data_IF_187497724569
#
_entry.id   IF_187497724569
#
_cell.length_a   1.000
_cell.length_b   1.000
_cell.length_c   1.000
_cell.angle_alpha   90.00
_cell.angle_beta   90.00
_cell.angle_gamma   90.00
#
_symmetry.space_group_name_H-M   'P 1'
#
loop_
_entity.id
_entity.type
_entity.pdbx_description
1 polymer ?
#
# COMPACT_ATOMS: atom_id res chain seq x y z
N UNK A 1 17.87 -76.86 -21.33
CA UNK A 1 16.77 -75.76 -21.94
C UNK A 1 16.19 -74.62 -20.58
N UNK A 2 16.83 -73.95 -19.84
CA UNK A 2 17.14 -73.09 -18.97
C UNK A 2 15.95 -71.60 -19.00
N UNK A 3 14.90 -71.58 -18.52
CA UNK A 3 13.78 -70.57 -18.60
C UNK A 3 14.14 -69.49 -17.61
N UNK A 4 14.32 -68.12 -18.75
CA UNK A 4 14.55 -66.88 -18.14
C UNK A 4 13.59 -65.81 -18.41
N UNK A 5 13.15 -66.24 -17.16
CA UNK A 5 11.63 -65.08 -16.88
C UNK A 5 12.39 -63.59 -17.03
N UNK A 6 11.21 -62.21 -17.49
CA UNK A 6 12.04 -61.34 -17.29
C UNK A 6 12.09 -60.74 -16.02
N UNK A 7 13.20 -59.84 -15.20
CA UNK A 7 13.12 -59.43 -13.56
C UNK A 7 12.26 -57.91 -13.78
N UNK A 8 10.95 -58.10 -12.79
CA UNK A 8 10.34 -57.34 -12.87
C UNK A 8 11.09 -56.03 -12.44
N UNK A 9 10.67 -54.85 -13.13
CA UNK A 9 10.56 -53.62 -13.11
C UNK A 9 10.05 -53.26 -11.65
N UNK A 10 11.19 -53.04 -10.68
CA UNK A 10 10.40 -52.50 -9.34
C UNK A 10 10.18 -50.78 -9.64
N UNK A 11 9.06 -50.78 -10.05
CA UNK A 11 8.57 -49.33 -10.16
C UNK A 11 8.98 -48.64 -8.41
N UNK A 12 9.82 -47.80 -8.36
CA UNK A 12 10.04 -46.66 -7.38
C UNK A 12 8.31 -46.09 -7.21
N UNK A 13 7.90 -45.86 -6.23
CA UNK A 13 7.05 -45.47 -6.07
C UNK A 13 7.07 -44.06 -5.92
N UNK A 14 6.78 -43.09 -7.46
CA UNK A 14 6.45 -41.84 -7.93
C UNK A 14 6.21 -41.21 -6.78
N UNK A 15 6.80 -40.02 -5.61
CA UNK A 15 6.45 -39.85 -4.66
C UNK A 15 5.77 -38.32 -5.25
N UNK A 16 4.01 -38.60 -5.27
CA UNK A 16 3.30 -37.24 -5.76
C UNK A 16 3.80 -36.09 -4.85
N UNK A 17 3.93 -35.27 -5.30
CA UNK A 17 3.84 -33.69 -3.94
C UNK A 17 3.19 -33.59 -3.63
N UNK A 18 3.24 -33.95 -2.05
CA UNK A 18 2.04 -33.67 -1.21
C UNK A 18 1.67 -32.59 -1.39
N UNK A 19 0.41 -32.21 -1.87
CA UNK A 19 -0.15 -30.99 -2.07
C UNK A 19 -0.54 -30.44 -0.54
N UNK A 20 0.72 -29.74 -0.55
CA UNK A 20 0.79 -28.56 1.21
C UNK A 20 -1.35 -27.88 1.00
N UNK A 21 -1.70 -28.66 1.99
CA UNK A 21 -3.22 -27.76 2.42
C UNK A 21 -2.82 -26.43 3.29
N UNK A 22 -2.91 -25.13 3.08
CA UNK A 22 -2.38 -24.02 3.49
C UNK A 22 -3.54 -23.88 4.84
N UNK A 23 -3.34 -24.02 6.03
CA UNK A 23 -3.69 -24.27 7.31
C UNK A 23 -4.91 -22.55 6.98
N UNK A 24 -6.21 -23.03 7.29
CA UNK A 24 -6.96 -22.20 7.44
C UNK A 24 -6.44 -21.04 8.50
N UNK A 25 -6.19 -21.52 9.84
CA UNK A 25 -5.12 -20.73 10.73
C UNK A 25 -4.43 -19.36 10.14
N UNK A 26 -3.32 -20.28 9.62
CA UNK A 26 -2.43 -19.57 8.83
C UNK A 26 -3.20 -18.56 8.06
N UNK A 27 -4.26 -18.76 7.41
CA UNK A 27 -4.58 -17.39 6.26
C UNK A 27 -5.36 -16.55 7.25
N UNK A 28 -5.86 -16.55 8.60
CA UNK A 28 -6.54 -15.72 9.23
C UNK A 28 -5.40 -15.07 10.19
N UNK A 29 -4.24 -15.89 10.53
CA UNK A 29 -2.55 -14.91 11.17
C UNK A 29 -2.45 -14.25 10.30
N UNK A 30 -2.34 -14.74 9.08
CA UNK A 30 -1.83 -13.39 7.55
C UNK A 30 -2.72 -12.17 7.27
N UNK A 31 -4.49 -12.42 7.91
CA UNK A 31 -4.71 -11.70 7.74
C UNK A 31 -4.75 -10.56 8.69
N UNK A 32 -4.54 -11.09 10.03
CA UNK A 32 -4.33 -10.02 11.05
C UNK A 32 -3.13 -9.74 11.10
N UNK A 33 -1.61 -10.26 10.42
CA UNK A 33 -0.25 -9.58 10.20
C UNK A 33 -0.79 -8.33 9.06
N UNK A 34 -1.23 -8.70 7.91
CA UNK A 34 -1.62 -7.19 7.10
C UNK A 34 -2.07 -6.53 7.97
N UNK A 35 -3.22 -6.60 8.80
CA UNK A 35 -3.73 -5.05 9.37
C UNK A 35 -2.97 -4.82 9.70
N UNK A 36 -2.23 -5.84 10.78
CA UNK A 36 -1.18 -4.88 12.22
C UNK A 36 -0.22 -3.95 10.76
N UNK A 37 0.13 -4.87 10.18
CA UNK A 37 1.45 -3.72 8.98
C UNK A 37 0.33 -2.51 8.55
N UNK A 38 -0.55 -2.73 7.84
CA UNK A 38 -1.01 -1.40 7.87
C UNK A 38 -1.04 -0.22 8.65
N UNK A 39 -1.75 -0.49 9.59
CA UNK A 39 -2.08 0.30 11.41
C UNK A 39 -0.50 0.94 11.80
N UNK A 40 0.63 -0.14 11.47
CA UNK A 40 1.89 0.44 11.92
C UNK A 40 2.63 1.42 11.34
N UNK A 41 2.39 1.05 10.00
CA UNK A 41 2.83 2.15 8.81
C UNK A 41 1.99 3.37 8.66
N UNK A 42 0.48 3.03 8.89
CA UNK A 42 0.27 4.16 8.91
C UNK A 42 0.32 5.39 10.18
N UNK A 43 0.80 4.74 11.41
CA UNK A 43 1.24 5.45 12.20
C UNK A 43 2.76 5.71 11.81
N UNK A 44 3.80 5.51 11.76
CA UNK A 44 4.57 5.54 11.60
C UNK A 44 4.67 6.80 10.11
N UNK A 45 4.20 6.53 9.22
CA UNK A 45 4.08 7.50 8.44
C UNK A 45 3.56 9.33 8.41
N UNK A 46 2.45 9.02 9.57
CA UNK A 46 2.27 10.25 10.67
C UNK A 46 2.76 10.40 11.41
N UNK A 47 3.84 9.73 12.34
CA UNK A 47 4.83 10.55 13.17
C UNK A 47 6.12 10.79 12.10
N UNK A 48 6.51 10.27 10.85
CA UNK A 48 7.74 10.96 9.90
C UNK A 48 7.33 12.36 9.76
N UNK A 49 6.53 12.40 9.17
CA UNK A 49 5.49 13.64 8.73
C UNK A 49 5.46 14.50 9.97
N UNK A 50 5.42 14.00 11.30
CA UNK A 50 5.72 15.13 12.03
C UNK A 50 7.03 15.55 12.40
N UNK A 51 7.90 14.78 12.79
CA UNK A 51 9.02 14.76 12.56
C UNK A 51 10.02 15.93 11.72
N UNK A 52 9.75 14.83 10.39
CA UNK A 52 10.37 15.64 9.27
C UNK A 52 10.15 16.90 8.51
N UNK A 53 8.76 16.91 8.35
CA UNK A 53 8.23 18.18 7.46
C UNK A 53 8.56 19.59 8.05
N UNK A 54 8.97 20.27 7.89
CA UNK A 54 9.61 21.77 8.53
C UNK A 54 8.24 22.71 8.27
N UNK A 55 7.22 22.30 8.23
CA UNK A 55 5.84 23.09 8.15
C UNK A 55 5.16 22.40 9.43
N UNK A 56 5.28 21.47 10.11
CA UNK A 56 5.33 21.46 10.84
C UNK A 56 5.64 21.98 12.69
N UNK A 57 4.34 22.47 13.02
CA UNK A 57 4.57 23.67 14.08
C UNK A 57 4.72 22.38 15.55
N UNK A 58 6.04 21.79 16.14
CA UNK A 58 6.02 21.19 17.32
C UNK A 58 5.67 22.23 18.94
N UNK A 59 6.00 23.17 18.42
CA UNK A 59 5.56 24.60 19.71
C UNK A 59 4.80 25.57 19.56
N UNK A 60 3.31 24.62 18.90
CA UNK A 60 2.41 25.59 19.65
C UNK A 60 2.30 25.97 20.76
N UNK A 61 3.23 26.56 21.64
CA UNK A 61 3.13 26.81 22.90
C UNK A 61 1.61 27.20 23.34
N UNK A 62 0.84 26.73 24.28
CA UNK A 62 -0.54 27.55 25.02
C UNK A 62 -0.35 28.84 25.65
N UNK A 63 0.59 29.25 25.24
CA UNK A 63 1.39 30.51 26.10
C UNK A 63 0.86 31.88 25.16
N UNK A 64 -0.28 31.91 25.06
CA UNK A 64 -0.79 33.23 25.48
C UNK A 64 -2.69 32.96 25.93
N UNK A 65 -2.49 32.91 27.50
CA UNK A 65 -4.08 33.49 27.89
C UNK A 65 -4.49 34.64 27.72
N UNK A 66 -5.40 34.59 26.69
CA UNK A 66 -6.61 36.01 26.83
C UNK A 66 -7.94 35.52 27.05
N UNK A 67 -8.17 35.27 28.19
CA UNK A 67 -9.35 34.66 28.92
C UNK A 67 -10.47 35.65 29.12
N UNK A 68 -11.01 36.48 27.89
CA UNK A 68 -11.33 37.64 27.60
C UNK A 68 -12.19 37.55 26.46
N UNK A 69 -12.73 36.15 25.94
CA UNK A 69 -14.08 36.84 25.49
C UNK A 69 -15.11 35.01 25.53
N UNK A 70 -16.12 35.05 26.09
CA UNK A 70 -16.90 34.48 26.83
C UNK A 70 -17.70 33.23 25.86
N UNK A 71 -17.87 32.08 26.32
CA UNK A 71 -19.12 31.13 26.02
C UNK A 71 -18.84 31.10 24.41
N UNK A 72 -18.95 29.95 24.14
CA UNK A 72 -19.01 29.35 22.50
C UNK A 72 -18.40 29.81 21.08
N UNK A 73 -17.29 28.88 21.06
CA UNK A 73 -17.16 28.66 19.62
C UNK A 73 -15.54 29.46 19.25
N UNK A 74 -14.69 28.88 18.54
CA UNK A 74 -13.44 29.62 17.70
C UNK A 74 -12.52 29.95 18.35
N UNK A 75 -11.68 29.33 19.08
CA UNK A 75 -10.44 29.50 18.97
C UNK A 75 -8.86 29.34 18.09
N UNK A 76 -9.31 29.65 17.13
CA UNK A 76 -8.74 28.87 15.73
C UNK A 76 -7.36 29.97 16.15
N UNK A 77 -6.40 29.76 16.94
CA UNK A 77 -5.49 30.41 16.96
C UNK A 77 -4.75 30.40 16.13
N UNK A 78 -4.53 31.57 15.08
CA UNK A 78 -3.33 32.28 13.85
C UNK A 78 -3.60 31.40 12.84
N UNK A 79 -4.68 31.23 12.61
CA UNK A 79 -4.52 30.65 10.99
C UNK A 79 -4.24 29.23 10.80
N UNK A 80 -3.84 29.01 11.93
CA UNK A 80 -3.68 27.14 12.11
C UNK A 80 -4.39 26.23 11.72
N UNK A 81 -3.98 25.14 11.38
CA UNK A 81 -4.77 23.94 10.69
C UNK A 81 -4.49 22.94 11.35
N UNK A 82 -5.46 21.69 11.88
CA UNK A 82 -4.82 20.42 12.65
C UNK A 82 -5.05 19.54 11.91
N UNK A 83 -4.29 18.34 12.08
CA UNK A 83 -4.43 16.77 11.42
C UNK A 83 -4.16 16.41 12.58
N UNK A 84 -4.99 14.94 12.55
CA UNK A 84 -5.49 14.33 13.83
C UNK A 84 -4.65 12.98 13.28
N UNK A 85 -4.26 12.27 14.16
CA UNK A 85 -3.70 10.42 13.61
C UNK A 85 -5.14 10.29 14.35
N UNK A 86 -5.41 9.03 13.24
CA UNK A 86 -6.72 7.97 13.15
C UNK A 86 -6.20 7.05 14.81
N UNK A 87 -4.98 6.61 15.14
CA UNK A 87 -4.98 6.18 15.76
C UNK A 87 -4.20 6.33 17.40
N UNK A 88 -4.29 7.20 17.39
CA UNK A 88 -3.55 8.10 18.28
C UNK A 88 -4.41 9.56 18.45
N UNK A 89 -4.12 10.01 20.33
CA UNK A 89 -4.35 11.34 20.35
C UNK A 89 -3.44 12.11 19.88
N UNK A 90 -2.12 12.22 19.31
CA UNK A 90 -1.28 12.78 18.41
C UNK A 90 -2.26 13.76 17.59
N UNK A 91 -1.44 15.07 17.69
CA UNK A 91 -1.87 16.33 16.68
C UNK A 91 -0.72 17.01 16.02
N UNK A 92 -0.94 17.04 14.66
CA UNK A 92 0.20 17.92 14.02
C UNK A 92 -0.33 19.28 14.09
N UNK A 93 0.11 20.67 13.94
CA UNK A 93 -0.74 22.25 13.21
C UNK A 93 0.45 22.45 12.47
N UNK A 94 -0.25 23.38 11.45
CA UNK A 94 0.57 23.89 10.27
C UNK A 94 -0.20 25.33 10.05
N UNK A 95 -0.03 26.28 9.45
CA UNK A 95 -0.33 27.16 8.32
C UNK A 95 -1.66 27.29 7.96
N UNK A 96 -2.81 27.68 7.68
CA UNK A 96 -3.46 27.07 6.90
C UNK A 96 -3.21 27.79 5.66
N UNK A 97 -2.24 28.61 5.24
CA UNK A 97 -2.03 29.56 4.09
C UNK A 97 -0.58 28.67 3.13
N UNK A 98 -0.43 27.80 4.29
CA UNK A 98 1.06 26.78 3.70
C UNK A 98 0.16 25.37 3.69
N UNK A 99 -0.62 25.05 3.33
CA UNK A 99 -1.29 23.85 3.47
C UNK A 99 -0.75 22.93 2.33
N UNK A 100 -0.52 23.73 1.09
CA UNK A 100 -0.03 23.15 -0.13
C UNK A 100 1.01 22.53 -0.31
N UNK A 101 1.63 23.53 0.45
CA UNK A 101 3.48 23.05 0.58
C UNK A 101 3.60 22.20 1.67
N UNK A 102 2.40 22.04 2.98
CA UNK A 102 2.97 20.68 3.85
C UNK A 102 2.07 19.30 3.20
N UNK A 103 1.11 19.66 2.87
CA UNK A 103 0.62 18.34 1.60
C UNK A 103 1.73 18.04 0.80
N UNK A 104 2.64 18.31 0.02
CA UNK A 104 3.79 18.02 -0.67
C UNK A 104 4.82 17.63 -0.17
N UNK A 105 5.09 18.17 1.57
CA UNK A 105 5.97 17.73 2.24
C UNK A 105 5.65 16.19 2.89
N UNK A 106 4.69 16.36 2.74
CA UNK A 106 4.47 14.92 3.60
C UNK A 106 3.96 13.87 2.91
N UNK A 107 3.52 13.63 1.58
CA UNK A 107 3.88 13.35 0.25
C UNK A 107 5.25 12.88 -0.38
N UNK A 108 6.64 13.83 -0.35
CA UNK A 108 7.36 13.49 -0.49
C UNK A 108 7.74 12.30 0.56
N UNK A 109 7.67 12.75 1.96
CA UNK A 109 8.31 11.98 2.97
C UNK A 109 7.55 10.20 2.65
N UNK A 110 6.46 10.72 2.98
CA UNK A 110 5.59 9.41 2.36
C UNK A 110 6.27 8.38 1.57
N UNK A 111 6.56 8.70 0.02
CA UNK A 111 7.03 8.38 -1.19
C UNK A 111 8.70 7.64 -1.02
N UNK A 112 9.41 8.89 -0.30
CA UNK A 112 10.40 8.45 0.20
C UNK A 112 10.39 6.88 1.26
N UNK A 113 9.79 6.66 1.81
CA UNK A 113 9.51 5.56 2.82
C UNK A 113 8.70 4.87 2.06
N UNK A 114 7.84 4.71 1.63
CA UNK A 114 6.61 3.65 0.77
C UNK A 114 7.66 3.26 0.05
N UNK A 115 7.73 3.71 -1.19
CA UNK A 115 8.87 2.98 -2.47
C UNK A 115 9.84 2.19 -2.22
N UNK A 116 10.57 2.65 -1.25
CA UNK A 116 11.64 1.43 -0.68
C UNK A 116 10.65 0.16 -0.09
N UNK A 117 10.02 0.08 0.76
CA UNK A 117 10.07 -0.93 1.54
C UNK A 117 9.11 -1.71 0.13
N UNK A 118 7.89 -1.04 -0.46
CA UNK A 118 7.64 -2.08 -1.51
C UNK A 118 8.22 -2.49 -1.88
N UNK A 119 9.13 -2.10 -2.34
CA UNK A 119 10.47 -2.67 -3.25
C UNK A 119 11.08 -3.91 -3.09
N UNK A 120 11.14 -3.34 -1.44
CA UNK A 120 12.26 -4.54 -0.84
C UNK A 120 10.82 -5.66 -0.59
N UNK A 121 9.87 -5.24 -0.05
CA UNK A 121 8.67 -6.56 0.21
C UNK A 121 8.59 -7.36 -0.69
N UNK A 122 8.21 -6.78 -2.02
CA UNK A 122 8.38 -7.25 -3.83
C UNK A 122 9.69 -7.97 -3.98
N UNK A 123 10.59 -8.07 -4.15
CA UNK A 123 12.14 -8.39 -3.83
C UNK A 123 11.99 -9.51 -2.98
N UNK A 124 11.91 -9.51 -1.92
CA UNK A 124 11.43 -10.67 -1.18
C UNK A 124 10.06 -11.95 -1.20
N UNK A 125 8.75 -11.15 -2.09
CA UNK A 125 8.11 -11.91 -2.41
C UNK A 125 8.73 -12.72 -3.67
N UNK A 126 9.09 -12.23 -4.60
CA UNK A 126 9.32 -12.59 -5.91
C UNK A 126 10.89 -13.77 -5.28
N UNK A 127 11.80 -13.80 -5.00
CA UNK A 127 12.47 -14.45 -4.00
C UNK A 127 12.01 -15.83 -3.35
N UNK A 128 10.89 -15.61 -2.64
CA UNK A 128 10.64 -16.48 -1.60
C UNK A 128 9.78 -17.73 -2.98
N UNK A 129 8.72 -16.72 -3.70
CA UNK A 129 8.25 -17.48 -4.68
C UNK A 129 8.59 -18.50 -5.60
N UNK A 130 10.21 -17.44 -6.34
CA UNK A 130 10.71 -18.87 -7.08
C UNK A 130 11.18 -19.64 -6.81
N UNK A 131 12.00 -19.34 -5.24
CA UNK A 131 13.03 -20.19 -5.24
C UNK A 131 12.31 -21.55 -4.11
N UNK A 132 11.82 -21.77 -3.63
CA UNK A 132 10.83 -22.19 -2.46
C UNK A 132 9.63 -22.71 -2.85
N UNK A 133 9.21 -23.35 -3.26
CA UNK A 133 8.10 -23.93 -4.27
C UNK A 133 7.20 -24.48 -2.88
N UNK A 134 7.73 -25.13 -2.05
CA UNK A 134 7.33 -25.64 -0.52
C UNK A 134 7.49 -24.62 0.79
N UNK A 135 7.54 -23.61 0.83
CA UNK A 135 8.24 -22.94 2.15
C UNK A 135 6.39 -22.49 2.89
N UNK A 136 6.55 -22.28 4.03
CA UNK A 136 5.22 -22.03 4.81
C UNK A 136 5.98 -20.26 5.29
N UNK A 137 6.72 -20.28 4.40
CA UNK A 137 6.79 -18.37 4.44
C UNK A 137 6.06 -17.98 3.65
N UNK A 138 5.81 -18.48 1.97
CA UNK A 138 4.81 -17.98 1.22
C UNK A 138 3.54 -17.20 2.01
N UNK A 139 3.06 -17.76 2.65
CA UNK A 139 1.97 -17.07 3.47
C UNK A 139 1.75 -16.03 4.14
N UNK A 140 3.26 -15.82 4.64
CA UNK A 140 3.32 -14.76 5.79
C UNK A 140 4.06 -13.39 4.43
N UNK A 141 4.47 -14.12 3.71
CA UNK A 141 5.08 -12.92 2.08
C UNK A 141 3.99 -12.65 1.75
N UNK A 142 3.15 -13.10 1.57
CA UNK A 142 1.48 -12.68 1.49
C UNK A 142 0.95 -11.56 2.01
N UNK A 143 1.07 -11.53 3.37
CA UNK A 143 0.34 -10.84 4.37
C UNK A 143 1.08 -9.41 4.45
N UNK A 144 2.82 -9.56 4.28
CA UNK A 144 3.42 -8.29 3.69
C UNK A 144 3.54 -7.81 2.47
N UNK A 145 3.05 -8.38 1.33
CA UNK A 145 2.88 -7.94 0.22
C UNK A 145 1.70 -7.18 0.12
N UNK A 146 0.54 -7.56 0.68
CA UNK A 146 -0.89 -7.13 0.67
C UNK A 146 -0.37 -5.45 1.71
N UNK A 147 0.06 -5.74 2.86
CA UNK A 147 0.32 -4.40 3.36
C UNK A 147 0.95 -3.22 2.40
N UNK A 148 2.18 -3.71 1.67
CA UNK A 148 2.75 -2.97 0.79
C UNK A 148 2.22 -2.36 -0.50
N UNK A 149 1.31 -2.85 -1.08
CA UNK A 149 0.24 -2.50 -2.08
C UNK A 149 -0.26 -2.29 -1.54
N UNK A 150 -1.26 -2.25 -0.30
CA UNK A 150 -1.99 -1.04 0.25
C UNK A 150 -1.43 0.41 0.70
N UNK A 151 -0.03 0.79 1.31
CA UNK A 151 0.71 1.50 0.91
C UNK A 151 0.79 2.14 -0.15
N UNK A 152 1.26 1.42 -1.25
CA UNK A 152 1.19 2.36 -2.62
C UNK A 152 0.15 2.47 -3.16
N UNK A 153 -1.05 1.92 -2.84
CA UNK A 153 -2.60 2.37 -3.54
C UNK A 153 -2.74 4.25 -2.45
N UNK A 154 -2.30 4.12 -1.30
CA UNK A 154 -2.66 5.02 0.09
C UNK A 154 -2.02 6.16 -0.61
N UNK A 155 -0.75 6.57 -0.33
CA UNK A 155 0.35 6.80 -1.75
C UNK A 155 -0.31 7.66 -2.90
N UNK A 156 -0.48 6.71 -3.74
CA UNK A 156 -1.44 7.11 -4.97
C UNK A 156 -2.77 8.05 -5.14
N UNK A 157 -3.07 7.51 -3.84
CA UNK A 157 -4.39 8.31 -3.25
C UNK A 157 -4.33 9.70 -2.99
N UNK A 158 -3.03 9.80 -2.13
CA UNK A 158 -3.07 11.07 -1.57
C UNK A 158 -2.20 12.16 -2.36
N UNK A 159 -1.47 11.46 -3.72
CA UNK A 159 -0.75 12.45 -4.48
C UNK A 159 -2.11 12.80 -5.85
N UNK A 160 -2.76 11.70 -6.13
CA UNK A 160 -3.86 11.96 -6.77
C UNK A 160 -4.63 13.21 -5.84
N UNK A 161 -5.17 12.85 -5.02
CA UNK A 161 -6.23 14.27 -4.13
C UNK A 161 -5.19 15.59 -4.17
N UNK A 162 -3.64 15.63 -3.66
CA UNK A 162 -3.13 16.47 -4.03
C UNK A 162 -2.82 17.63 -5.16
N UNK A 163 -2.44 16.39 -6.19
CA UNK A 163 -2.76 16.79 -7.43
C UNK A 163 -3.65 17.71 -8.31
N UNK A 164 -4.73 17.21 -7.72
CA UNK A 164 -6.39 17.51 -8.19
C UNK A 164 -6.73 18.92 -7.03
N UNK A 165 -6.58 18.89 -5.86
CA UNK A 165 -6.56 20.11 -5.54
C UNK A 165 -5.87 21.19 -5.70
N UNK A 166 -4.60 21.08 -5.97
CA UNK A 166 -3.55 22.01 -6.45
C UNK A 166 -3.84 22.37 -8.05
N UNK A 167 -4.02 21.66 -8.82
CA UNK A 167 -4.09 21.48 -10.26
C UNK A 167 -5.58 21.26 -10.84
N UNK A 168 -6.43 22.25 -10.99
CA UNK A 168 -7.65 21.87 -11.51
C UNK A 168 -7.92 21.26 -12.60
N UNK A 169 -7.03 21.78 -13.80
CA UNK A 169 -6.30 20.90 -15.00
C UNK A 169 -6.21 19.98 -15.11
N UNK A 170 -5.14 19.54 -13.76
CA UNK A 170 -4.66 18.49 -13.69
C UNK A 170 -5.60 16.81 -13.50
N UNK A 171 -6.47 17.09 -12.90
CA UNK A 171 -7.86 16.07 -12.77
C UNK A 171 -8.49 15.63 -13.77
N UNK A 172 -8.21 16.91 -15.26
CA UNK A 172 -9.13 15.94 -16.48
C UNK A 172 -7.98 15.27 -17.38
N UNK A 173 -6.57 15.82 -16.78
CA UNK A 173 -5.47 14.79 -17.86
C UNK A 173 -5.38 13.34 -16.81
N UNK A 174 -5.56 13.48 -15.96
CA UNK A 174 -5.64 11.90 -15.02
C UNK A 174 -7.28 10.90 -15.90
N UNK A 175 -8.08 11.88 -15.52
CA UNK A 175 -9.27 11.04 -16.04
C UNK A 175 -9.41 10.44 -17.25
N UNK A 176 -8.42 11.78 -18.38
CA UNK A 176 -8.44 11.24 -19.67
C UNK A 176 -7.34 9.80 -19.57
N UNK A 177 -6.21 10.26 -18.91
CA UNK A 177 -4.81 9.00 -19.18
C UNK A 177 -5.71 7.66 -18.85
N UNK A 178 -6.60 7.39 -17.74
CA UNK A 178 -7.74 6.31 -16.94
C UNK A 178 -8.47 6.12 -18.28
N UNK A 179 -9.16 6.62 -18.81
CA UNK A 179 -10.23 6.29 -19.73
C UNK A 179 -8.99 5.68 -20.62
N UNK A 180 -8.18 6.34 -21.56
CA UNK A 180 -7.32 6.35 -22.46
C UNK A 180 -6.69 4.45 -22.03
N UNK A 181 -6.50 4.14 -21.01
CA UNK A 181 -5.92 2.55 -20.50
C UNK A 181 -6.68 1.39 -20.04
N UNK A 182 -8.11 1.96 -20.09
CA UNK A 182 -9.50 1.69 -20.01
C UNK A 182 -9.82 1.25 -21.42
N UNK A 183 -9.85 1.98 -22.42
CA UNK A 183 -10.29 1.66 -23.68
C UNK A 183 -9.41 0.88 -24.60
N UNK A 184 -7.78 0.97 -24.77
CA UNK A 184 -6.85 0.07 -24.92
C UNK A 184 -6.86 -1.03 -24.34
N UNK A 185 -6.99 -1.20 -23.02
CA UNK A 185 -7.23 -2.62 -22.42
C UNK A 185 -8.34 -3.56 -23.69
N UNK A 186 -9.26 -2.54 -23.67
CA UNK A 186 -10.58 -3.18 -24.00
C UNK A 186 -10.15 -3.22 -25.86
N UNK A 187 -9.64 -2.58 -25.91
CA UNK A 187 -9.47 -2.71 -27.50
C UNK A 187 -8.66 -4.28 -27.77
N UNK A 188 -7.87 -4.11 -27.11
CA UNK A 188 -6.81 -5.13 -26.89
C UNK A 188 -7.46 -6.63 -26.76
N UNK A 189 -8.45 -6.39 -25.39
CA UNK A 189 -9.28 -7.58 -25.28
C UNK A 189 -10.13 -8.05 -26.54
N UNK A 190 -10.86 -6.96 -27.24
CA UNK A 190 -12.16 -7.19 -27.94
C UNK A 190 -11.18 -7.94 -29.63
N UNK A 191 -10.02 -7.34 -29.88
CA UNK A 191 -8.88 -7.86 -30.91
C UNK A 191 -9.06 -9.05 -30.72
N UNK A 192 -8.18 -9.77 -29.34
CA UNK A 192 -7.83 -11.36 -28.92
C UNK A 192 -8.78 -11.97 -29.33
N UNK A 193 -10.19 -11.80 -28.73
CA UNK A 193 -11.32 -12.32 -29.23
C UNK A 193 -12.22 -12.90 -29.95
N UNK A 194 -11.73 -11.25 -31.31
CA UNK A 194 -12.32 -11.73 -32.43
C UNK A 194 -11.49 -12.69 -33.87
N UNK A 195 -9.88 -12.55 -32.68
CA UNK A 195 -9.04 -13.26 -33.64
C UNK A 195 -9.38 -14.78 -33.48
N UNK A 196 -9.59 -15.38 -31.99
CA UNK A 196 -10.24 -16.61 -32.15
C UNK A 196 -11.27 -17.00 -32.13
N UNK A 197 -12.35 -16.22 -33.48
CA UNK A 197 -13.57 -16.44 -33.50
C UNK A 197 -13.59 -16.78 -35.03
N UNK A 198 -12.00 -16.12 -35.76
CA UNK A 198 -11.70 -16.37 -36.94
C UNK A 198 -10.81 -17.56 -37.15
N UNK A 199 -10.40 -17.85 -36.13
CA UNK A 199 -9.76 -19.66 -36.65
C UNK A 199 -10.28 -20.86 -36.26
N UNK A 200 -11.77 -20.75 -36.06
CA UNK A 200 -12.56 -21.65 -35.94
C UNK A 200 -13.42 -21.79 -36.90
#
# INVERSE_FOLDING_TARGET
MPNVLPQGQTSTPESTPKKHRVSFLAVVLTMILAVVIILLGERIMFDLNRAANPLVKDNVVYNNYDYTSGYMGGGMSAGLVMEKSSLSGARVYYYGSQSGQYKLYKILIHAAFVLPIFLLFFLVYYWVNIRNRGSYLKVVVWGYMVGAIWFLLHLIGETAGYVIDQYKNSAVYIILVFIAVVLTSLAVFLQKKSNINNEN
#
